data_IF_094145304455
#
_entry.id   IF_094145304455
#
_cell.length_a   1.000
_cell.length_b   1.000
_cell.length_c   1.000
_cell.angle_alpha   90.00
_cell.angle_beta   90.00
_cell.angle_gamma   90.00
#
_symmetry.space_group_name_H-M   'P 1'
#
loop_
_entity.id
_entity.type
_entity.pdbx_description
1 polymer ?
#
# COMPACT_ATOMS: atom_id res chain seq x y z
N UNK A 1 -27.08 -2.55 14.76
CA UNK A 1 -27.34 -3.51 14.19
C UNK A 1 -26.13 -2.95 13.37
N UNK A 2 -25.27 -4.08 13.07
CA UNK A 2 -23.87 -4.04 12.51
C UNK A 2 -23.86 -4.19 11.03
N UNK A 3 -23.91 -3.08 9.88
CA UNK A 3 -24.01 -3.28 8.56
C UNK A 3 -22.61 -3.35 7.63
N UNK A 4 -21.70 -3.70 8.55
CA UNK A 4 -20.17 -3.81 7.98
C UNK A 4 -19.88 -5.23 8.84
N UNK A 5 -19.66 -6.30 7.50
CA UNK A 5 -18.99 -7.33 8.00
C UNK A 5 -17.38 -7.34 7.53
N UNK A 6 -16.41 -7.10 7.97
CA UNK A 6 -14.70 -7.18 7.77
C UNK A 6 -14.24 -8.05 6.46
N UNK A 7 -14.20 -9.02 6.65
CA UNK A 7 -13.69 -10.19 5.25
C UNK A 7 -14.97 -10.23 4.33
N UNK A 8 -15.81 -9.74 4.23
CA UNK A 8 -16.67 -9.88 2.68
C UNK A 8 -17.26 -8.49 2.27
N UNK A 9 -17.15 -7.34 3.03
CA UNK A 9 -16.63 -6.49 2.21
C UNK A 9 -15.37 -5.40 1.71
N UNK A 10 -14.31 -6.10 2.78
CA UNK A 10 -12.97 -5.94 2.03
C UNK A 10 -12.23 -6.85 1.73
N UNK A 11 -11.60 -7.31 1.01
CA UNK A 11 -10.40 -7.93 0.80
C UNK A 11 -8.67 -7.47 1.63
N UNK A 12 -8.55 -8.37 2.22
CA UNK A 12 -6.96 -7.83 2.90
C UNK A 12 -6.20 -8.88 1.97
N UNK A 13 -4.95 -7.99 1.54
CA UNK A 13 -3.62 -9.04 1.10
C UNK A 13 -2.48 -8.45 1.70
N UNK A 14 -2.14 -9.26 2.00
CA UNK A 14 -0.57 -9.29 3.31
C UNK A 14 0.45 -8.41 1.94
N UNK A 15 0.76 -7.63 1.90
CA UNK A 15 1.92 -6.96 0.76
C UNK A 15 3.45 -7.46 0.88
N UNK A 16 3.69 -6.97 2.17
CA UNK A 16 5.13 -7.51 2.82
C UNK A 16 4.94 -8.03 4.03
N UNK A 17 5.33 -8.49 4.34
CA UNK A 17 5.61 -9.46 6.04
C UNK A 17 6.77 -9.13 6.46
N UNK A 18 6.52 -8.51 7.61
CA UNK A 18 7.42 -7.35 8.40
C UNK A 18 8.73 -8.19 8.37
N UNK A 19 9.67 -7.34 7.63
CA UNK A 19 10.96 -7.90 7.74
C UNK A 19 12.15 -6.40 7.75
N UNK A 20 13.43 -6.61 7.89
CA UNK A 20 14.59 -5.93 7.79
C UNK A 20 14.55 -5.02 6.40
N UNK A 21 14.67 -3.66 6.18
CA UNK A 21 14.41 -3.41 5.39
C UNK A 21 15.54 -2.14 4.84
N UNK A 22 16.52 -2.83 4.78
CA UNK A 22 18.58 -2.53 4.73
C UNK A 22 18.63 -2.38 3.10
N UNK A 23 17.44 -2.94 2.11
CA UNK A 23 18.13 -2.85 0.60
C UNK A 23 16.80 -2.40 -0.32
N UNK A 24 15.81 -2.17 0.22
CA UNK A 24 14.87 -2.01 -0.37
C UNK A 24 13.77 -2.87 -0.30
N UNK A 25 12.11 -2.73 -0.95
CA UNK A 25 11.44 -4.34 -0.91
C UNK A 25 10.59 -4.04 -1.97
N UNK A 26 9.88 -4.84 -2.17
CA UNK A 26 9.28 -4.73 -3.56
C UNK A 26 7.52 -6.03 -2.89
N UNK A 27 6.70 -5.22 -3.06
CA UNK A 27 5.64 -6.50 -2.54
C UNK A 27 5.38 -7.43 -3.50
N UNK A 28 4.23 -8.43 -3.29
CA UNK A 28 3.94 -8.53 -3.97
C UNK A 28 2.61 -7.74 -5.22
N UNK A 29 2.59 -8.48 -6.72
CA UNK A 29 1.64 -7.26 -7.49
C UNK A 29 -0.05 -7.84 -7.39
N UNK A 30 -0.58 -7.18 -7.23
CA UNK A 30 -2.12 -6.99 -7.42
C UNK A 30 -2.98 -6.87 -7.90
N UNK A 31 -4.31 -7.11 -8.99
CA UNK A 31 -4.63 -6.75 -9.49
C UNK A 31 -6.15 -5.77 -8.77
N UNK A 32 -6.21 -4.97 -9.91
CA UNK A 32 -7.64 -4.21 -8.89
C UNK A 32 -9.05 -4.13 -9.52
N UNK A 33 -8.89 -5.52 -10.33
CA UNK A 33 -10.60 -5.45 -11.56
C UNK A 33 -11.93 -5.56 -10.97
N UNK A 34 -11.18 -6.08 -9.16
CA UNK A 34 -12.67 -6.65 -8.45
C UNK A 34 -12.71 -5.29 -7.58
N UNK A 35 -12.02 -4.57 -7.73
CA UNK A 35 -12.59 -3.52 -6.34
C UNK A 35 -13.16 -2.00 -6.73
N UNK A 36 -13.41 -1.08 -6.33
CA UNK A 36 -13.72 0.27 -6.70
C UNK A 36 -12.37 1.07 -6.33
N UNK A 37 -11.76 0.66 -5.55
CA UNK A 37 -10.61 1.36 -4.32
C UNK A 37 -9.67 0.50 -3.71
N UNK A 38 -8.44 0.71 -3.86
CA UNK A 38 -7.05 0.18 -2.80
C UNK A 38 -6.74 1.45 -1.60
N UNK A 39 -6.63 0.35 -0.78
CA UNK A 39 -5.50 1.38 0.27
C UNK A 39 -4.63 0.48 0.58
N UNK A 40 -3.06 1.20 0.75
CA UNK A 40 -2.36 0.71 0.77
C UNK A 40 -1.39 0.90 1.91
N UNK A 41 -1.35 0.19 3.20
CA UNK A 41 -1.40 0.43 4.87
C UNK A 41 -0.37 0.06 4.60
N UNK A 42 1.00 0.84 5.35
CA UNK A 42 2.12 0.82 5.99
C UNK A 42 2.32 0.67 7.12
N UNK A 43 2.96 0.04 7.95
CA UNK A 43 3.74 -0.13 9.63
C UNK A 43 5.22 -0.27 9.19
N UNK A 44 5.35 1.02 9.73
CA UNK A 44 6.86 0.58 10.28
C UNK A 44 7.49 0.82 11.62
N UNK A 45 8.49 0.32 11.88
CA UNK A 45 8.88 -0.04 13.27
C UNK A 45 10.53 0.31 13.00
N UNK A 46 10.75 1.98 13.13
CA UNK A 46 12.52 2.40 12.73
C UNK A 46 13.13 1.85 14.09
N UNK A 47 14.18 1.33 14.31
CA UNK A 47 14.88 1.70 15.47
C UNK A 47 16.30 2.12 15.06
N UNK A 48 16.33 2.51 13.76
CA UNK A 48 17.74 3.53 13.44
C UNK A 48 16.47 5.09 12.31
N UNK A 49 17.68 6.50 12.23
CA UNK A 49 17.45 7.49 12.52
C UNK A 49 17.57 7.56 10.52
N UNK A 50 16.92 6.46 9.88
CA UNK A 50 17.32 6.11 8.45
C UNK A 50 15.82 6.75 7.88
N UNK A 51 15.70 7.26 7.17
CA UNK A 51 14.21 8.02 6.43
C UNK A 51 13.66 6.32 5.81
N UNK A 52 12.67 6.31 5.37
CA UNK A 52 12.33 4.87 4.34
C UNK A 52 11.10 5.11 3.52
N UNK A 53 12.27 5.55 2.06
CA UNK A 53 11.13 5.90 1.09
C UNK A 53 9.73 4.88 0.71
N UNK A 54 8.71 5.03 0.52
CA UNK A 54 7.62 4.55 0.03
C UNK A 54 7.19 4.51 -1.60
N UNK A 55 6.59 3.82 -2.27
CA UNK A 55 6.49 4.42 -3.55
C UNK A 55 5.20 3.35 -4.08
N UNK A 56 4.23 3.81 -4.81
CA UNK A 56 3.15 2.98 -5.22
C UNK A 56 3.41 2.84 -6.92
N UNK A 57 3.62 1.68 -7.33
CA UNK A 57 3.68 1.11 -8.61
C UNK A 57 2.55 0.79 -9.37
N UNK A 58 2.49 0.53 -10.65
CA UNK A 58 1.72 0.02 -11.40
C UNK A 58 1.73 -1.25 -12.86
N UNK A 59 1.31 -2.19 -12.73
CA UNK A 59 1.75 -2.81 -14.02
C UNK A 59 0.67 -3.39 -14.63
N UNK A 60 0.82 -4.34 -15.61
CA UNK A 60 -0.51 -4.71 -16.78
C UNK A 60 -1.06 -5.91 -16.48
N UNK A 61 -0.21 -6.77 -15.67
CA UNK A 61 -0.44 -7.79 -14.92
C UNK A 61 -0.06 -8.04 -13.75
N UNK A 62 0.01 -9.23 -12.77
CA UNK A 62 -0.01 -10.03 -11.46
C UNK A 62 1.57 -9.91 -11.81
N UNK A 63 2.11 -10.56 -12.69
CA UNK A 63 3.31 -10.81 -13.15
C UNK A 63 4.25 -10.16 -13.10
N UNK A 64 4.15 -8.35 -13.06
CA UNK A 64 4.73 -7.28 -13.30
C UNK A 64 5.21 -7.21 -14.64
N UNK A 65 4.09 -7.24 -15.82
CA UNK A 65 4.66 -6.97 -17.33
C UNK A 65 4.36 -4.98 -16.88
N UNK A 66 4.96 -4.76 -17.96
CA UNK A 66 5.23 -3.10 -18.02
C UNK A 66 5.31 -2.17 -16.59
N UNK A 67 5.78 -2.90 -15.69
CA UNK A 67 5.94 -2.49 -14.02
C UNK A 67 6.55 -0.84 -14.31
N UNK A 68 5.70 -0.20 -13.67
CA UNK A 68 6.64 1.08 -13.81
C UNK A 68 6.08 2.24 -12.48
N UNK A 69 6.36 3.45 -12.30
CA UNK A 69 5.75 4.23 -11.27
C UNK A 69 4.09 4.80 -11.28
N UNK A 70 3.49 4.90 -10.36
CA UNK A 70 2.14 5.22 -11.01
C UNK A 70 2.67 7.15 -11.31
N UNK A 71 1.75 7.46 -11.98
CA UNK A 71 2.26 9.13 -12.70
C UNK A 71 1.30 9.83 -12.14
N UNK A 72 -0.43 9.53 -11.83
CA UNK A 72 -0.96 10.18 -11.06
C UNK A 72 -1.11 10.30 -9.70
N UNK A 73 -1.25 11.45 -9.19
CA UNK A 73 -0.73 12.08 -7.49
C UNK A 73 -1.93 10.81 -6.73
N UNK A 74 -1.89 10.26 -5.61
CA UNK A 74 -2.66 9.76 -5.02
C UNK A 74 -2.88 10.36 -3.56
N UNK A 75 -4.04 10.40 -2.84
CA UNK A 75 -4.00 10.60 -1.16
C UNK A 75 -3.00 9.99 -0.30
N UNK A 76 -2.44 10.86 0.46
CA UNK A 76 -1.82 9.77 1.28
C UNK A 76 -2.64 10.65 2.33
N UNK A 77 -1.71 9.56 3.83
CA UNK A 77 -2.36 9.84 4.89
C UNK A 77 -1.31 9.46 6.19
N UNK A 78 -0.29 9.97 6.91
CA UNK A 78 0.54 9.39 8.32
C UNK A 78 0.38 9.76 9.31
N UNK A 79 0.71 8.63 9.91
CA UNK A 79 1.08 9.05 11.25
C UNK A 79 2.64 8.60 11.67
N UNK A 80 3.36 9.93 12.16
CA UNK A 80 4.74 9.09 12.20
C UNK A 80 5.04 9.12 13.79
N UNK A 81 4.46 8.88 14.70
CA UNK A 81 4.42 8.69 15.94
C UNK A 81 3.42 7.93 16.56
N UNK A 82 2.95 6.48 16.04
CA UNK A 82 1.72 5.58 17.10
C UNK A 82 1.96 5.86 18.73
N UNK A 83 2.88 6.13 19.22
CA UNK A 83 3.06 5.95 20.64
C UNK A 83 2.69 7.78 21.24
N UNK A 84 2.41 8.76 20.53
CA UNK A 84 2.05 10.00 20.63
C UNK A 84 0.24 10.26 20.01
N UNK A 85 -0.47 9.30 19.79
CA UNK A 85 -1.55 9.59 18.99
C UNK A 85 -2.07 8.68 18.00
N UNK A 86 -3.31 8.46 17.60
CA UNK A 86 -3.66 7.78 16.61
C UNK A 86 -4.26 8.33 15.38
N UNK A 87 -3.67 9.65 15.62
CA UNK A 87 -4.05 10.71 14.36
C UNK A 87 -3.32 9.84 13.22
N UNK A 88 -4.53 9.48 12.09
CA UNK A 88 -3.69 9.87 10.23
C UNK A 88 -3.71 11.85 10.32
N UNK A 89 -2.67 12.60 10.03
CA UNK A 89 -3.07 13.51 9.09
C UNK A 89 -2.64 13.36 7.57
N UNK A 90 -3.19 14.35 7.27
CA UNK A 90 -3.17 14.04 5.31
C UNK A 90 -2.15 14.90 5.11
N UNK A 91 -1.42 13.99 3.95
CA UNK A 91 -0.03 14.86 3.38
C UNK A 91 -0.53 15.14 2.04
N UNK A 92 0.48 15.73 1.31
CA UNK A 92 0.18 16.34 -0.36
C UNK A 92 -0.06 15.19 -0.84
N UNK A 93 -0.82 15.06 -1.82
CA UNK A 93 -1.00 13.95 -2.84
C UNK A 93 0.53 14.09 -3.70
N UNK A 94 0.09 12.34 -3.66
CA UNK A 94 1.93 11.98 -4.46
C UNK A 94 1.57 10.42 -4.85
N UNK A 95 2.78 10.23 -5.17
CA UNK A 95 2.71 9.04 -5.75
C UNK A 95 3.65 7.95 -4.91
N UNK A 96 4.46 8.97 -3.70
CA UNK A 96 5.66 8.17 -3.04
C UNK A 96 5.31 9.37 -2.29
N UNK A 97 6.24 8.25 -0.41
CA UNK A 97 6.20 9.38 0.29
C UNK A 97 7.54 8.81 1.27
N UNK A 98 8.16 9.98 2.06
CA UNK A 98 9.62 9.63 2.17
C UNK A 98 9.28 9.83 3.92
N UNK A 99 9.22 8.70 4.91
CA UNK A 99 9.11 9.17 6.12
C UNK A 99 10.13 9.93 6.71
N UNK A 100 9.68 10.91 7.87
CA UNK A 100 10.74 11.31 8.72
C UNK A 100 11.90 10.41 9.17
N UNK A 101 13.23 10.52 9.83
CA UNK A 101 14.34 10.19 10.27
C UNK A 101 13.76 9.82 12.20
N UNK A 102 13.23 10.66 12.61
CA UNK A 102 12.46 10.11 13.69
C UNK A 102 12.51 8.49 14.28
N UNK A 103 13.04 8.03 15.31
CA UNK A 103 13.35 6.50 15.54
C UNK A 103 11.72 6.37 16.48
N UNK A 104 10.46 6.01 15.94
CA UNK A 104 9.46 5.38 16.14
C UNK A 104 8.45 4.52 15.24
N UNK A 105 7.13 4.07 15.82
CA UNK A 105 6.55 3.89 14.93
C UNK A 105 5.67 4.37 14.50
N UNK A 106 5.34 3.79 13.08
CA UNK A 106 4.92 5.03 12.21
C UNK A 106 3.60 4.03 11.24
N UNK A 107 2.79 4.61 10.90
CA UNK A 107 1.93 4.54 9.80
C UNK A 107 1.71 5.21 8.51
N UNK A 108 1.64 4.88 7.68
CA UNK A 108 1.57 5.27 5.75
C UNK A 108 0.38 4.88 5.19
N UNK A 109 -0.63 5.69 4.93
CA UNK A 109 -1.60 4.79 4.08
C UNK A 109 -2.08 5.65 2.44
N UNK A 110 -1.64 5.41 1.41
CA UNK A 110 -1.95 5.43 0.11
C UNK A 110 -3.65 5.57 -0.15
N UNK A 111 -4.30 6.32 -0.81
CA UNK A 111 -5.49 5.79 -0.95
C UNK A 111 -5.44 5.71 -3.04
N UNK A 112 -5.85 4.25 -3.37
CA UNK A 112 -5.85 4.56 -4.70
C UNK A 112 -7.02 4.33 -5.29
N UNK A 113 -7.35 4.95 -6.39
CA UNK A 113 -8.32 4.63 -7.22
C UNK A 113 -7.81 3.98 -8.21
N UNK A 114 -8.65 2.89 -8.66
CA UNK A 114 -8.13 2.33 -10.32
C UNK A 114 -7.76 3.37 -11.38
N UNK A 115 -9.35 4.08 -11.05
CA UNK A 115 -9.03 5.67 -12.24
C UNK A 115 -7.81 6.23 -12.66
N UNK A 116 -7.13 6.20 -11.35
CA UNK A 116 -5.64 6.74 -11.76
C UNK A 116 -4.77 5.68 -12.29
N UNK A 117 -4.56 4.86 -12.45
CA UNK A 117 -3.47 3.87 -13.64
C UNK A 117 -3.63 4.40 -14.63
N UNK A 118 -2.51 3.74 -15.58
CA UNK A 118 -2.41 4.02 -16.99
C UNK A 118 -3.34 3.32 -17.76
N UNK A 119 -4.87 3.11 -17.33
CA UNK A 119 -6.30 2.36 -17.82
C UNK A 119 -5.69 2.40 -19.23
N UNK A 120 -5.52 3.59 -20.26
CA UNK A 120 -5.48 4.07 -21.70
C UNK A 120 -4.54 2.50 -22.02
N UNK A 121 -3.35 2.34 -21.29
CA UNK A 121 -2.53 1.41 -22.01
C UNK A 121 -2.16 0.30 -20.81
N UNK A 122 -3.48 -0.42 -20.40
CA UNK A 122 -4.49 -1.64 -19.98
C UNK A 122 -3.43 -1.52 -18.46
N UNK A 123 -2.71 -0.75 -17.70
CA UNK A 123 -2.54 -1.26 -16.52
C UNK A 123 -3.82 -1.04 -16.03
N UNK A 124 -3.54 -2.15 -14.66
CA UNK A 124 -4.66 -2.96 -13.80
C UNK A 124 -4.33 -3.81 -12.81
N UNK A 125 -2.91 -3.27 -12.18
CA UNK A 125 -2.23 -3.68 -11.10
C UNK A 125 -1.87 -2.59 -10.17
N UNK A 126 -1.39 -2.69 -9.23
CA UNK A 126 -0.74 -2.14 -8.23
C UNK A 126 0.69 -3.30 -7.31
N UNK A 127 1.48 -2.16 -6.78
CA UNK A 127 2.38 -2.84 -6.47
C UNK A 127 3.36 -1.40 -5.14
N UNK A 128 3.84 -2.07 -4.23
CA UNK A 128 4.38 -1.16 -3.26
C UNK A 128 5.81 -1.60 -3.33
N UNK A 129 6.70 -0.44 -3.23
CA UNK A 129 8.27 -0.31 -3.21
C UNK A 129 8.53 0.29 -2.17
N UNK A 130 9.46 -0.03 -1.44
CA UNK A 130 10.41 0.84 -0.96
C UNK A 130 11.75 0.77 -0.88
N UNK A 131 12.27 2.32 -0.67
CA UNK A 131 13.87 2.23 -0.68
C UNK A 131 14.74 2.03 0.25
N UNK A 132 15.84 1.69 0.07
CA UNK A 132 16.91 1.14 1.22
C UNK A 132 17.12 2.33 2.17
N UNK A 133 16.99 1.44 3.48
CA UNK A 133 17.24 2.54 4.99
C UNK A 133 18.02 1.87 5.41
N UNK A 134 17.67 0.79 7.24
CA UNK A 134 18.63 0.72 7.74
C UNK A 134 18.00 -0.95 8.05
N UNK A 135 18.64 -2.15 8.60
CA UNK A 135 18.93 -2.99 9.03
C UNK A 135 17.79 -3.07 10.36
N UNK A 136 17.34 -2.27 10.70
CA UNK A 136 16.64 -1.95 12.42
C UNK A 136 15.77 -1.19 11.71
N UNK A 137 15.26 -0.80 11.18
CA UNK A 137 13.79 -0.66 10.15
C UNK A 137 13.19 -1.36 10.04
N UNK A 138 12.16 -2.17 10.22
CA UNK A 138 11.20 -2.98 9.90
C UNK A 138 10.18 -2.56 9.54
N UNK A 139 9.79 -2.72 7.98
CA UNK A 139 8.71 -2.71 7.29
C UNK A 139 7.70 -3.81 7.13
N UNK A 140 6.63 -3.61 7.32
CA UNK A 140 5.57 -4.22 7.15
C UNK A 140 4.70 -3.44 6.12
N UNK A 141 3.43 -4.24 4.74
CA UNK A 141 1.99 -3.33 4.61
C UNK A 141 1.14 -4.61 4.20
N UNK A 142 0.15 -3.96 4.11
CA UNK A 142 -0.97 -4.84 3.65
C UNK A 142 -1.89 -3.87 2.92
N UNK A 143 -2.40 -4.35 1.09
CA UNK A 143 -3.48 -4.18 1.12
C UNK A 143 -5.10 -4.12 1.44
N UNK A 144 -5.87 -3.36 1.12
CA UNK A 144 -6.67 -3.46 1.68
C UNK A 144 -7.63 -2.83 0.69
N UNK A 145 -8.61 -3.61 0.05
CA UNK A 145 -9.46 -3.54 -1.05
C UNK A 145 -10.82 -3.39 -0.66
N UNK A 146 -11.53 -2.38 -1.29
CA UNK A 146 -12.59 -1.81 -0.62
C UNK A 146 -14.20 -1.83 -2.14
N UNK A 147 -14.75 -2.07 -2.16
CA UNK A 147 -15.68 -1.71 -3.30
C UNK A 147 -15.62 -3.32 -4.12
N UNK A 148 -15.59 -3.96 -3.46
CA UNK A 148 -15.55 -5.42 -3.96
C UNK A 148 -17.30 -5.65 -4.85
N UNK A 149 -16.75 -5.63 -6.57
CA UNK A 149 -17.59 -5.53 -7.30
C UNK A 149 -18.35 -7.27 -7.31
N UNK A 150 -17.60 -7.96 -6.61
CA UNK A 150 -18.82 -9.34 -6.21
C UNK A 150 -18.31 -9.36 -4.79
N UNK A 151 -19.84 -9.33 -4.48
CA UNK A 151 -19.85 -9.48 -3.11
C UNK A 151 -20.25 -10.89 -2.73
N UNK A 152 -19.35 -11.92 -2.35
CA UNK A 152 -19.38 -12.98 -2.21
C UNK A 152 -18.78 -13.60 -0.59
N UNK A 153 -19.59 -14.39 0.10
CA UNK A 153 -18.88 -15.21 0.90
C UNK A 153 -17.09 -15.24 1.11
N UNK A 154 -16.08 -15.46 0.07
CA UNK A 154 -15.39 -15.72 -0.07
C UNK A 154 -14.56 -14.62 -1.85
N UNK A 155 -14.18 -13.84 -1.25
CA UNK A 155 -13.69 -12.80 -2.50
C UNK A 155 -12.79 -13.42 -3.57
N UNK A 156 -12.51 -13.24 -4.84
CA UNK A 156 -11.55 -14.03 -5.33
C UNK A 156 -9.81 -14.10 -4.67
N UNK A 157 -8.51 -14.27 -5.80
CA UNK A 157 -7.05 -13.69 -5.21
C UNK A 157 -7.60 -12.74 -6.19
N UNK A 158 -6.25 -11.62 -4.88
CA UNK A 158 -5.84 -10.46 -5.57
C UNK A 158 -4.33 -10.38 -6.84
N UNK A 159 -3.77 -11.71 -6.11
CA UNK A 159 -2.39 -11.85 -6.60
C UNK A 159 -2.26 -13.03 -7.71
N UNK A 160 -3.45 -14.01 -7.70
CA UNK A 160 -3.79 -14.81 -8.88
C UNK A 160 -4.78 -14.96 -9.55
N UNK A 161 -4.45 -14.24 -10.76
CA UNK A 161 -5.68 -14.10 -12.49
C UNK A 161 -6.12 -15.57 -12.67
#
# INVERSE_FOLDING_TARGET
MTKFTFPQQMKLVEALAPAADAAGRASDIISLKSCGKAYVKVHLAQGNAATVALAIMQATDVAGTGAKALVNAVPIWANLDTSLSDTLIRRGDAVSYTTDAAVKNKQVIFEVDPAQLDIANGFDCIFLTTGASNAANITQAEFILVDLRYQQATPPSAIIN
#
